data_IF_244989656031
#
_entry.id   IF_244989656031
#
_cell.length_a   1.000
_cell.length_b   1.000
_cell.length_c   1.000
_cell.angle_alpha   90.00
_cell.angle_beta   90.00
_cell.angle_gamma   90.00
#
_symmetry.space_group_name_H-M   'P 1'
#
loop_
_entity.id
_entity.type
_entity.pdbx_description
1 polymer ?
#
# COMPACT_ATOMS: atom_id res chain seq x y z
N UNK A 1 -0.90 -21.52 -6.34
CA UNK A 1 -1.02 -21.11 -7.96
C UNK A 1 -0.30 -20.06 -8.07
N UNK A 2 0.59 -19.61 -9.07
CA UNK A 2 1.46 -19.11 -9.06
C UNK A 2 1.19 -17.41 -9.84
N UNK A 3 0.65 -16.55 -8.45
CA UNK A 3 0.23 -15.30 -8.48
C UNK A 3 1.53 -14.12 -8.86
N UNK A 4 1.47 -14.55 -10.34
CA UNK A 4 2.27 -13.78 -11.17
C UNK A 4 1.25 -12.48 -11.66
N UNK A 5 1.87 -11.19 -11.14
CA UNK A 5 1.50 -9.53 -11.36
C UNK A 5 1.34 -10.11 -13.23
N UNK A 6 -0.19 -9.56 -13.56
CA UNK A 6 -0.31 -9.08 -14.93
C UNK A 6 0.88 -7.98 -15.54
N UNK A 7 1.00 -8.04 -16.41
CA UNK A 7 1.75 -7.31 -17.49
C UNK A 7 0.87 -5.77 -17.33
N UNK A 8 0.05 -5.45 -17.21
CA UNK A 8 -0.51 -4.23 -17.03
C UNK A 8 -0.75 -3.12 -15.80
N UNK A 9 -0.38 -4.24 -14.53
CA UNK A 9 -0.52 -3.94 -13.49
C UNK A 9 1.05 -3.49 -13.02
N UNK A 10 1.62 -4.27 -13.67
CA UNK A 10 3.42 -4.23 -13.94
C UNK A 10 3.50 -2.84 -14.48
N UNK A 11 3.07 -2.47 -15.58
CA UNK A 11 3.29 -1.54 -16.56
C UNK A 11 2.80 -0.12 -15.55
N UNK A 12 1.61 -0.20 -14.95
CA UNK A 12 0.89 0.82 -13.78
C UNK A 12 1.74 1.20 -12.37
N UNK A 13 2.52 -0.23 -11.85
CA UNK A 13 3.81 0.14 -10.86
C UNK A 13 4.92 0.44 -11.64
N UNK A 14 5.18 0.47 -12.71
CA UNK A 14 6.67 0.82 -13.47
C UNK A 14 6.03 2.76 -13.53
N UNK A 15 4.88 3.18 -14.09
CA UNK A 15 4.43 4.31 -14.26
C UNK A 15 4.24 4.90 -12.75
N UNK A 16 3.83 4.35 -12.14
CA UNK A 16 3.61 5.43 -10.38
C UNK A 16 5.28 5.62 -9.97
N UNK A 17 5.93 4.04 -9.75
CA UNK A 17 7.39 4.39 -9.73
C UNK A 17 7.84 5.81 -10.56
N UNK A 18 8.32 5.99 -11.86
CA UNK A 18 8.60 7.49 -12.45
C UNK A 18 7.50 8.50 -11.80
N UNK A 19 6.52 8.39 -11.44
CA UNK A 19 5.69 9.48 -11.16
C UNK A 19 6.23 10.04 -9.65
N UNK A 20 6.64 8.90 -8.80
CA UNK A 20 6.89 9.32 -7.45
C UNK A 20 8.61 9.41 -7.20
N UNK A 21 9.43 9.01 -8.23
CA UNK A 21 10.69 9.25 -8.61
C UNK A 21 10.74 10.79 -9.59
N UNK A 22 10.37 11.69 -8.83
CA UNK A 22 10.78 12.66 -9.21
C UNK A 22 9.65 13.76 -10.14
N UNK A 23 8.53 13.20 -10.82
CA UNK A 23 7.63 14.01 -11.44
C UNK A 23 6.52 14.55 -10.44
N UNK A 24 6.29 13.82 -9.42
CA UNK A 24 5.15 14.09 -8.24
C UNK A 24 5.28 15.92 -7.65
N UNK A 25 4.69 16.64 -7.88
CA UNK A 25 4.99 17.90 -7.24
C UNK A 25 4.80 18.03 -5.80
N UNK A 26 3.54 17.09 -5.31
CA UNK A 26 3.09 17.18 -3.93
C UNK A 26 2.24 15.89 -3.66
N UNK A 27 2.39 15.22 -2.76
CA UNK A 27 1.66 13.94 -2.57
C UNK A 27 0.54 14.43 -1.84
N UNK A 28 0.48 15.67 -1.27
CA UNK A 28 -1.08 15.73 -0.50
C UNK A 28 -1.62 16.18 -1.31
N UNK A 29 -1.46 17.45 -2.56
CA UNK A 29 -2.55 17.30 -3.20
C UNK A 29 -3.05 16.63 -4.47
N UNK A 30 -1.68 15.69 -4.88
CA UNK A 30 -2.56 14.19 -5.44
C UNK A 30 -3.27 13.79 -4.74
N UNK A 31 -3.16 13.33 -3.20
CA UNK A 31 -3.96 12.50 -2.54
C UNK A 31 -5.48 13.84 -2.57
N UNK A 32 -5.72 14.67 -2.03
CA UNK A 32 -6.94 15.51 -2.42
C UNK A 32 -7.67 15.24 -3.86
N UNK A 33 -6.85 15.40 -5.06
CA UNK A 33 -7.42 15.09 -6.35
C UNK A 33 -7.80 13.96 -6.26
N UNK A 34 -7.20 12.68 -6.04
CA UNK A 34 -8.14 11.14 -6.03
C UNK A 34 -8.79 11.23 -5.50
N UNK A 35 -9.21 11.94 -4.49
CA UNK A 35 -11.00 12.21 -3.86
C UNK A 35 -11.43 12.97 -4.88
N UNK A 36 -11.41 13.49 -5.72
CA UNK A 36 -12.25 14.31 -6.94
C UNK A 36 -12.80 13.64 -7.97
N UNK A 37 -12.66 12.25 -7.95
CA UNK A 37 -12.65 11.23 -8.91
C UNK A 37 -14.55 10.68 -8.38
N UNK A 38 -14.67 10.06 -9.49
CA UNK A 38 -15.97 8.76 -9.16
C UNK A 38 -15.72 7.97 -7.85
N UNK A 39 -16.78 8.03 -7.32
CA UNK A 39 -16.26 7.19 -6.10
C UNK A 39 -16.32 5.52 -6.52
N UNK A 40 -16.98 5.56 -7.57
CA UNK A 40 -16.08 3.90 -7.79
C UNK A 40 -14.34 3.82 -8.03
N UNK A 41 -14.18 4.85 -8.72
CA UNK A 41 -12.65 4.78 -8.91
C UNK A 41 -11.55 4.89 -7.40
N UNK A 42 -12.09 5.99 -6.45
CA UNK A 42 -11.76 6.28 -5.38
C UNK A 42 -11.56 5.36 -4.43
N UNK A 43 -12.57 4.22 -4.51
CA UNK A 43 -12.92 2.89 -4.20
C UNK A 43 -11.84 1.80 -4.43
N UNK A 44 -11.53 1.61 -5.96
CA UNK A 44 -10.34 1.06 -6.49
C UNK A 44 -9.29 1.59 -6.17
N UNK A 45 -8.83 2.68 -6.27
CA UNK A 45 -7.73 3.50 -5.85
C UNK A 45 -7.26 3.00 -4.39
N UNK A 46 -8.58 3.17 -3.51
CA UNK A 46 -8.14 2.82 -1.57
C UNK A 46 -7.63 1.52 -1.81
N UNK A 47 -8.54 0.32 -2.67
CA UNK A 47 -8.09 -1.31 -2.76
C UNK A 47 -6.34 -1.28 -2.70
N UNK A 48 -5.82 -0.47 -4.24
CA UNK A 48 -4.57 -0.54 -3.91
C UNK A 48 -3.70 -0.41 -3.56
N UNK A 49 -4.15 0.84 -2.26
CA UNK A 49 -3.61 1.62 -1.14
C UNK A 49 -3.25 0.56 -0.07
N UNK A 50 -4.63 -0.44 0.23
CA UNK A 50 -4.31 -1.07 1.35
C UNK A 50 -3.88 -2.18 1.09
N UNK A 51 -3.80 -2.64 -0.16
CA UNK A 51 -2.83 -4.25 -0.56
C UNK A 51 -1.50 -3.28 -0.52
N UNK A 52 -0.87 -2.36 -0.41
CA UNK A 52 0.82 -1.94 -0.82
C UNK A 52 0.51 -1.76 1.00
N UNK A 53 0.00 -1.12 1.52
CA UNK A 53 0.26 -0.98 3.15
C UNK A 53 0.39 -2.34 3.44
N UNK A 54 -0.27 -2.95 3.43
CA UNK A 54 -0.62 -5.03 4.12
C UNK A 54 0.54 -5.39 3.03
N UNK A 55 1.49 -5.22 2.17
CA UNK A 55 2.81 -5.44 2.00
C UNK A 55 3.65 -4.99 2.63
N UNK A 56 3.56 -4.25 3.16
CA UNK A 56 5.11 -2.75 3.42
C UNK A 56 4.23 -3.75 5.52
N UNK A 57 3.75 -3.90 5.63
CA UNK A 57 3.31 -4.25 7.14
C UNK A 57 3.81 -6.02 6.96
N UNK A 58 3.69 -6.81 6.13
CA UNK A 58 4.40 -7.80 5.87
C UNK A 58 5.74 -7.70 5.98
N UNK A 59 6.63 -6.67 5.21
CA UNK A 59 7.68 -6.21 4.97
C UNK A 59 8.56 -6.06 6.50
N UNK A 60 7.66 -5.06 7.24
CA UNK A 60 7.86 -4.98 8.92
C UNK A 60 8.11 -6.22 9.78
N UNK A 61 7.15 -7.04 9.74
CA UNK A 61 7.21 -8.11 10.13
C UNK A 61 8.63 -9.34 9.78
N UNK A 62 8.83 -8.97 9.01
CA UNK A 62 10.06 -9.60 8.59
C UNK A 62 11.10 -9.19 8.08
N UNK A 63 11.33 -8.31 7.96
CA UNK A 63 12.67 -7.36 8.86
C UNK A 63 13.27 -6.93 7.16
N UNK A 64 12.44 -6.57 6.07
CA UNK A 64 12.45 -6.57 4.91
C UNK A 64 12.37 -5.02 4.52
N UNK A 65 13.08 -4.39 5.32
CA UNK A 65 13.32 -3.29 4.88
C UNK A 65 14.63 -2.22 5.44
N UNK A 66 15.30 -0.96 4.67
CA UNK A 66 16.19 -0.16 5.99
C UNK A 66 15.79 1.26 5.98
N UNK A 67 16.66 2.13 6.17
CA UNK A 67 16.44 3.38 6.60
C UNK A 67 15.95 4.14 6.15
N UNK A 68 15.65 3.80 4.45
CA UNK A 68 15.00 4.60 2.98
C UNK A 68 13.73 4.13 3.55
N UNK A 69 13.30 3.20 3.90
CA UNK A 69 11.87 2.74 3.84
C UNK A 69 11.25 2.03 4.74
N UNK A 70 11.87 2.22 6.28
CA UNK A 70 11.69 2.29 7.49
C UNK A 70 10.42 2.67 7.51
N UNK A 71 9.67 4.34 7.85
CA UNK A 71 9.14 4.84 8.08
C UNK A 71 7.75 4.55 7.78
N UNK A 72 7.90 4.10 6.43
CA UNK A 72 6.86 3.49 5.70
C UNK A 72 6.27 2.28 5.73
N UNK A 73 7.24 1.12 6.27
CA UNK A 73 6.90 0.00 6.69
C UNK A 73 6.30 0.04 8.12
N UNK A 74 7.14 0.76 9.08
CA UNK A 74 6.30 0.80 10.67
C UNK A 74 4.86 1.69 10.53
N UNK A 75 4.82 2.72 9.54
CA UNK A 75 3.62 3.54 9.79
C UNK A 75 2.09 2.17 9.13
N UNK A 76 2.66 1.55 8.32
CA UNK A 76 2.02 1.02 7.56
C UNK A 76 1.87 -0.49 8.56
N UNK A 77 2.36 -0.90 9.17
CA UNK A 77 2.34 -2.33 10.13
C UNK A 77 0.97 -1.34 11.05
N UNK A 78 1.48 -0.66 12.07
CA UNK A 78 0.59 0.34 12.98
C UNK A 78 -0.58 0.05 12.60
N UNK A 79 -0.90 1.20 11.33
CA UNK A 79 -2.56 1.20 10.72
C UNK A 79 -2.65 -0.22 10.42
N UNK A 80 -2.14 -1.35 9.83
CA UNK A 80 -2.81 -2.80 9.84
C UNK A 80 -3.34 -3.44 10.95
N UNK A 81 -2.34 -3.12 12.01
CA UNK A 81 -2.82 -3.96 13.31
C UNK A 81 -3.99 -3.23 13.70
N UNK A 82 -4.07 -2.07 13.80
CA UNK A 82 -5.21 -0.78 14.37
C UNK A 82 -6.53 -0.99 14.02
N UNK A 83 -6.52 -1.34 12.56
CA UNK A 83 -7.88 -1.44 11.79
C UNK A 83 -8.12 -2.71 11.93
N UNK A 84 -6.87 -4.10 12.10
CA UNK A 84 -7.51 -5.37 12.69
C UNK A 84 -7.64 -5.26 13.85
N UNK A 85 -7.59 -4.88 14.95
CA UNK A 85 -8.13 -4.78 16.23
C UNK A 85 -9.55 -4.24 16.00
N UNK A 86 -9.78 -3.49 15.35
CA UNK A 86 -11.41 -2.85 15.42
C UNK A 86 -12.06 -3.59 14.49
N UNK A 87 -11.91 -5.06 14.13
CA UNK A 87 -12.46 -5.80 13.43
C UNK A 87 -12.57 -4.80 11.44
N UNK A 88 -12.01 -4.03 11.45
CA UNK A 88 -12.25 -2.93 10.10
C UNK A 88 -11.73 -3.48 8.95
N UNK A 89 -10.44 -4.06 9.01
CA UNK A 89 -9.73 -5.00 7.41
C UNK A 89 -9.21 -6.29 8.18
N UNK A 90 -9.00 -6.90 7.41
CA UNK A 90 -8.79 -8.71 7.35
C UNK A 90 -7.76 -8.58 6.51
N UNK A 91 -6.42 -8.40 6.97
CA UNK A 91 -5.06 -8.81 5.61
C UNK A 91 -5.58 -10.29 4.94
N UNK A 92 -5.19 -10.13 3.99
CA UNK A 92 -5.55 -10.58 3.28
C UNK A 92 -4.47 -12.20 2.67
N UNK A 93 -3.47 -11.45 3.05
CA UNK A 93 -1.98 -12.96 2.67
C UNK A 93 -1.76 -13.48 3.43
N UNK A 94 -1.61 -14.58 3.34
CA UNK A 94 -1.37 -16.12 4.36
C UNK A 94 0.39 -15.19 5.52
N UNK A 95 1.13 -14.44 4.63
CA UNK A 95 2.06 -14.18 5.53
C UNK A 95 2.12 -13.38 6.51
N UNK A 96 1.19 -12.44 6.66
CA UNK A 96 1.00 -11.54 7.61
C UNK A 96 0.44 -11.98 8.92
N UNK A 97 1.29 -12.04 10.10
CA UNK A 97 1.14 -12.04 10.95
C UNK A 97 0.51 -11.60 12.43
N UNK A 98 -0.30 -11.47 12.62
CA UNK A 98 -0.75 -10.58 13.65
C UNK A 98 0.17 -10.96 15.30
N UNK A 99 0.17 -9.93 15.96
CA UNK A 99 1.51 -9.64 16.97
C UNK A 99 2.73 -10.43 16.99
N UNK A 100 3.68 -10.57 15.62
CA UNK A 100 5.03 -10.79 15.88
C UNK A 100 5.45 -9.02 16.27
#
# INVERSE_FOLDING_TARGET
MNDMINERDKEFANEFSRFVNGKMCSASKVGAEFANDHRFLVNEKFKVMMAFMEQLAINYQKGYYDLRNEWACTLAHAAIEALREQQLYYPSSSEYSPNK
#
